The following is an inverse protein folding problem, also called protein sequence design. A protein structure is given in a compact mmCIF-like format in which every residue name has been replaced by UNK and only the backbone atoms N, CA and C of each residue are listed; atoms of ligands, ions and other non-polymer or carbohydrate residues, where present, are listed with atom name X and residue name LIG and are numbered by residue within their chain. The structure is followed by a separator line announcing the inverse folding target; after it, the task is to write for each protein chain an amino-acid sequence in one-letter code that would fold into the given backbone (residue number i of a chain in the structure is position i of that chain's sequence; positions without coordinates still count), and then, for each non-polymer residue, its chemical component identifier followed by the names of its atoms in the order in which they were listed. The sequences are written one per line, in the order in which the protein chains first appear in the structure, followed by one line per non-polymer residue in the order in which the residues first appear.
data_IF_371463387325
#
_entry.id   IF_371463387325
#
_cell.length_a   1.000
_cell.length_b   1.000
_cell.length_c   1.000
_cell.angle_alpha   90.00
_cell.angle_beta   90.00
_cell.angle_gamma   90.00
#
_symmetry.space_group_name_H-M   'P 1'
#
loop_
_entity.id
_entity.type
_entity.pdbx_description
1 polymer ?
#
# COMPACT_ATOMS: atom_id res chain seq x y z
N UNK A 1 -19.04 12.40 47.35
CA UNK A 1 -19.08 12.99 45.76
C UNK A 1 -17.18 12.99 45.55
N UNK A 2 -17.16 13.50 46.27
CA UNK A 2 -15.17 13.48 45.82
C UNK A 2 -14.25 12.54 45.60
N UNK A 3 -14.46 11.49 46.96
CA UNK A 3 -14.03 10.16 46.99
C UNK A 3 -14.52 9.10 45.88
N UNK A 4 -15.71 9.37 45.76
CA UNK A 4 -16.32 8.89 44.12
C UNK A 4 -15.54 8.99 43.09
N UNK A 5 -15.65 10.30 42.87
CA UNK A 5 -14.42 11.02 41.78
C UNK A 5 -13.06 10.05 41.72
N UNK A 6 -12.74 10.43 42.52
CA UNK A 6 -11.24 9.95 42.42
C UNK A 6 -11.06 8.32 42.64
N UNK A 7 -11.76 7.70 43.09
CA UNK A 7 -11.69 5.88 43.03
C UNK A 7 -12.62 5.34 41.39
N UNK A 8 -12.93 6.47 40.92
CA UNK A 8 -13.43 6.43 39.16
C UNK A 8 -12.10 6.37 38.67
N UNK A 9 -11.41 7.36 38.66
CA UNK A 9 -10.37 7.74 38.36
C UNK A 9 -9.60 6.52 38.72
N UNK A 10 -9.23 6.30 39.68
CA UNK A 10 -8.11 5.07 39.80
C UNK A 10 -8.48 4.07 39.26
N UNK A 11 -10.07 3.20 39.57
CA UNK A 11 -10.44 2.46 38.71
C UNK A 11 -10.45 2.45 36.93
N UNK A 12 -10.15 3.61 36.45
CA UNK A 12 -10.01 3.60 35.15
C UNK A 12 -8.52 3.67 34.90
N UNK A 13 -8.12 3.99 35.44
CA UNK A 13 -6.16 3.87 35.37
C UNK A 13 -5.69 2.54 35.47
N UNK A 14 -6.23 2.11 36.58
CA UNK A 14 -6.12 0.55 36.83
C UNK A 14 -6.37 -0.53 35.47
N UNK A 15 -7.87 0.03 34.67
CA UNK A 15 -8.35 -0.79 33.90
C UNK A 15 -7.94 -0.75 33.20
N UNK A 16 -7.00 0.61 32.36
CA UNK A 16 -6.23 0.90 31.52
C UNK A 16 -4.78 0.24 31.23
N UNK A 17 -4.37 0.15 32.32
CA UNK A 17 -2.78 -0.66 32.94
C UNK A 17 -2.95 -1.93 32.30
N UNK A 18 -4.14 -2.33 33.18
CA UNK A 18 -4.41 -3.84 32.99
C UNK A 18 -4.78 -4.45 31.88
N UNK A 19 -5.76 -3.96 31.00
CA UNK A 19 -5.49 -4.00 29.81
C UNK A 19 -4.54 -4.07 28.76
N UNK A 20 -3.39 -2.91 29.23
CA UNK A 20 -2.26 -2.92 28.31
C UNK A 20 -1.35 -4.30 28.51
N UNK A 21 -1.12 -4.73 29.61
CA UNK A 21 -0.47 -5.63 30.33
C UNK A 21 -1.43 -7.00 29.94
N UNK A 22 -2.40 -7.40 29.67
CA UNK A 22 -3.06 -8.03 29.19
C UNK A 22 -3.09 -8.67 28.36
N UNK A 23 -2.92 -7.16 27.38
CA UNK A 23 -2.61 -7.45 25.47
C UNK A 23 -1.43 -7.56 25.23
N UNK A 24 -0.33 -7.69 26.05
CA UNK A 24 0.96 -7.59 25.73
C UNK A 24 0.89 -9.27 26.22
N UNK A 25 0.35 -9.67 27.02
CA UNK A 25 0.58 -11.14 27.02
C UNK A 25 -0.23 -12.10 26.06
N UNK A 26 -1.40 -11.20 25.52
CA UNK A 26 -2.38 -11.86 24.53
C UNK A 26 -1.41 -12.17 23.42
N UNK A 27 -1.34 -10.68 22.35
CA UNK A 27 -0.65 -10.70 21.98
C UNK A 27 0.69 -11.58 21.44
N UNK A 28 1.79 -11.28 22.45
CA UNK A 28 2.78 -12.40 22.24
C UNK A 28 3.13 -13.87 22.60
N UNK A 29 2.24 -14.15 23.40
CA UNK A 29 2.34 -15.49 23.66
C UNK A 29 0.89 -16.61 23.67
N UNK A 30 -0.25 -15.67 23.13
CA UNK A 30 -0.93 -16.43 22.95
C UNK A 30 -1.36 -17.14 21.51
N UNK A 31 -1.72 -18.54 21.75
CA UNK A 31 -1.88 -19.71 20.18
C UNK A 31 -2.49 -18.87 19.40
N UNK A 32 -2.40 -18.72 17.90
CA UNK A 32 -2.31 -18.05 16.46
C UNK A 32 -4.33 -18.37 16.74
N UNK A 33 -4.50 -19.75 17.16
CA UNK A 33 -6.19 -20.12 16.35
C UNK A 33 -6.55 -19.11 17.59
N UNK A 34 -6.36 -18.77 18.76
CA UNK A 34 -6.85 -17.72 19.87
C UNK A 34 -6.79 -16.45 19.49
N UNK A 35 -6.23 -16.02 18.63
CA UNK A 35 -5.69 -14.53 17.44
C UNK A 35 -6.57 -14.48 16.31
N UNK A 36 -7.57 -15.50 15.80
CA UNK A 36 -8.14 -15.19 14.57
C UNK A 36 -8.41 -14.07 13.97
N UNK A 37 -8.29 -12.65 14.44
CA UNK A 37 -8.62 -11.06 14.47
C UNK A 37 -7.40 -10.06 14.41
N UNK A 38 -6.42 -11.03 15.37
CA UNK A 38 -5.00 -10.26 16.28
C UNK A 38 -4.10 -10.17 15.71
N UNK A 39 -4.38 -10.28 14.02
CA UNK A 39 -3.17 -9.56 13.10
C UNK A 39 -2.23 -8.63 13.41
N UNK A 40 -0.92 -8.81 14.36
CA UNK A 40 0.21 -7.97 13.93
C UNK A 40 1.21 -9.22 13.61
N UNK A 41 1.21 -8.73 11.95
CA UNK A 41 1.65 -9.54 10.87
C UNK A 41 3.51 -9.05 10.99
N UNK A 42 4.21 -9.13 11.72
CA UNK A 42 5.44 -8.77 11.31
C UNK A 42 6.18 -9.76 9.98
N UNK A 43 6.78 -9.15 9.10
CA UNK A 43 7.15 -10.25 7.61
C UNK A 43 6.00 -10.52 7.15
N UNK A 44 4.47 -10.22 7.16
CA UNK A 44 3.62 -10.87 6.96
C UNK A 44 3.86 -11.10 5.19
N UNK A 45 2.31 -11.27 4.12
CA UNK A 45 2.58 -10.89 2.92
C UNK A 45 2.99 -9.74 2.46
N UNK A 46 3.72 -10.28 1.04
CA UNK A 46 4.20 -8.70 0.27
C UNK A 46 5.09 -8.20 0.59
N UNK A 47 6.17 -8.43 1.99
CA UNK A 47 7.54 -8.34 2.48
C UNK A 47 7.59 -6.70 3.06
N UNK A 48 6.93 -6.08 3.59
CA UNK A 48 6.50 -4.46 4.14
C UNK A 48 7.77 -4.35 5.10
N UNK A 49 7.97 -5.28 5.67
CA UNK A 49 9.48 -5.17 6.43
C UNK A 49 10.39 -5.29 5.98
N UNK A 50 11.13 -5.96 4.69
CA UNK A 50 11.95 -5.73 3.57
C UNK A 50 11.87 -4.72 3.15
N UNK A 51 10.72 -3.89 2.46
CA UNK A 51 10.53 -3.52 1.67
C UNK A 51 10.89 -1.79 2.51
N UNK A 52 9.98 -1.51 3.76
CA UNK A 52 10.65 -0.07 4.81
C UNK A 52 11.89 0.00 4.90
N UNK A 53 12.61 -1.25 5.23
CA UNK A 53 13.71 -1.15 5.43
C UNK A 53 14.86 -1.14 4.20
N UNK A 54 14.39 -1.04 2.79
CA UNK A 54 14.67 -1.01 1.97
C UNK A 54 15.15 0.61 1.49
N UNK A 55 14.17 1.12 2.10
CA UNK A 55 13.67 2.80 1.76
C UNK A 55 15.02 3.39 1.92
N UNK A 56 15.76 3.50 3.32
CA UNK A 56 16.75 4.20 3.29
C UNK A 56 17.79 3.83 2.38
N UNK A 57 17.96 2.77 1.87
CA UNK A 57 19.06 2.50 0.60
C UNK A 57 18.73 3.38 -0.67
N UNK A 58 17.69 3.96 -0.89
CA UNK A 58 17.27 4.83 -2.04
C UNK A 58 16.91 6.52 -1.54
N UNK A 59 17.43 7.16 -2.43
CA UNK A 59 17.05 8.64 -2.48
C UNK A 59 17.16 9.30 -3.43
N UNK A 60 16.42 10.17 -4.01
CA UNK A 60 16.19 11.18 -5.22
C UNK A 60 15.88 9.86 -6.48
N UNK A 61 14.76 8.85 -5.91
CA UNK A 61 14.21 8.38 -7.17
C UNK A 61 13.92 9.33 -8.45
N UNK A 62 14.15 8.52 -9.81
CA UNK A 62 13.25 9.44 -10.77
C UNK A 62 11.83 9.09 -10.46
N UNK A 63 11.51 8.02 -9.97
CA UNK A 63 9.57 7.57 -9.89
C UNK A 63 9.56 7.14 -8.82
N UNK A 64 8.38 7.12 -8.54
CA UNK A 64 7.70 6.69 -6.56
C UNK A 64 6.41 6.17 -7.33
N UNK A 65 6.46 4.56 -7.19
CA UNK A 65 5.29 4.25 -7.51
C UNK A 65 4.48 3.99 -6.11
N UNK A 66 3.27 4.18 -6.00
CA UNK A 66 2.46 4.18 -4.86
C UNK A 66 0.91 3.50 -5.08
N UNK A 67 0.78 2.90 -4.19
CA UNK A 67 -1.01 1.97 -4.39
C UNK A 67 -0.94 0.53 -3.93
N UNK A 68 -1.49 -0.06 -3.82
CA UNK A 68 -2.19 -1.82 -3.68
C UNK A 68 -1.30 -2.58 -3.73
N UNK A 69 -1.54 -3.49 -3.76
CA UNK A 69 -0.59 -5.11 -4.32
C UNK A 69 -0.23 -4.92 -5.83
N UNK A 70 -1.24 -4.38 -6.50
CA UNK A 70 -1.34 -3.74 -7.54
C UNK A 70 -0.30 -2.98 -8.37
N UNK A 71 0.38 -2.27 -7.27
CA UNK A 71 1.66 -1.07 -7.15
C UNK A 71 2.71 -2.83 -7.14
N UNK A 72 2.47 -3.01 -5.99
CA UNK A 72 3.96 -3.55 -5.50
C UNK A 72 4.06 -5.19 -5.99
N UNK A 73 3.33 -5.50 -6.83
CA UNK A 73 3.64 -6.72 -7.92
C UNK A 73 3.62 -6.36 -9.36
N UNK A 74 2.83 -5.13 -9.58
CA UNK A 74 2.66 -4.68 -11.02
C UNK A 74 3.43 -3.81 -11.27
N UNK A 75 4.53 -2.56 -10.60
CA UNK A 75 5.79 -2.12 -10.96
C UNK A 75 6.99 -2.91 -10.65
N UNK A 76 7.68 -3.73 -11.74
CA UNK A 76 8.99 -4.38 -11.67
C UNK A 76 10.24 -3.05 -11.60
N UNK A 77 10.55 -2.55 -10.78
CA UNK A 77 11.96 -1.71 -10.64
C UNK A 77 13.06 -1.98 -11.65
N UNK A 78 13.57 -3.37 -11.82
CA UNK A 78 14.29 -4.20 -12.61
C UNK A 78 13.98 -2.74 -13.77
N UNK A 79 12.51 -3.01 -14.40
CA UNK A 79 12.68 -3.30 -15.86
C UNK A 79 12.73 -1.75 -16.52
N UNK A 80 12.25 -0.95 -15.28
CA UNK A 80 12.29 0.79 -14.84
C UNK A 80 14.23 0.88 -14.80
N UNK A 81 14.67 0.39 -14.03
CA UNK A 81 16.71 0.20 -14.52
C UNK A 81 17.01 0.32 -15.63
N UNK A 82 16.67 -1.11 -16.51
CA UNK A 82 16.87 -1.42 -17.75
C UNK A 82 17.00 -0.23 -18.49
N UNK A 83 15.73 0.55 -18.49
CA UNK A 83 15.53 1.82 -19.04
C UNK A 83 16.05 3.31 -18.52
N UNK A 84 17.30 3.06 -17.59
CA UNK A 84 17.67 3.84 -17.12
C UNK A 84 17.01 5.23 -15.69
N UNK A 85 15.64 4.53 -15.87
CA UNK A 85 14.77 4.89 -14.35
C UNK A 85 15.33 4.85 -13.32
N UNK A 86 15.90 5.18 -12.28
CA UNK A 86 15.84 4.65 -10.73
C UNK A 86 14.47 5.16 -10.51
N UNK A 87 14.12 3.93 -9.67
CA UNK A 87 12.74 3.98 -9.17
C UNK A 87 12.41 3.32 -7.79
N UNK A 88 11.50 3.58 -6.38
CA UNK A 88 11.41 2.73 -5.85
C UNK A 88 9.78 2.71 -5.65
N UNK A 89 9.20 1.25 -4.95
CA UNK A 89 7.83 1.10 -5.06
C UNK A 89 7.35 0.99 -3.64
N UNK A 90 6.84 1.91 -3.11
CA UNK A 90 6.40 2.47 -1.96
C UNK A 90 4.54 1.52 -1.66
N UNK A 91 3.84 0.82 -2.56
CA UNK A 91 2.97 0.11 -2.55
C UNK A 91 2.91 -0.27 -1.56
N UNK A 92 1.21 -1.02 -1.03
CA UNK A 92 1.80 -2.14 -0.16
C UNK A 92 -0.20 -2.67 -0.02
N UNK A 93 0.01 -3.80 0.68
CA UNK A 93 -0.98 -5.05 0.66
C UNK A 93 -2.51 -4.08 1.24
N UNK A 94 -3.34 -4.03 0.41
CA UNK A 94 -4.54 -3.28 0.68
C UNK A 94 -4.51 -1.47 0.51
N UNK A 95 -3.76 -1.57 0.25
CA UNK A 95 -3.12 0.26 0.08
C UNK A 95 -4.15 1.05 0.01
N UNK A 96 -4.79 1.85 1.00
CA UNK A 96 -5.88 2.45 0.80
C UNK A 96 -4.92 4.02 0.96
N UNK A 97 -5.99 4.92 0.20
CA UNK A 97 -5.27 6.23 0.65
C UNK A 97 -5.12 6.79 1.62
N UNK A 98 -5.71 6.76 2.86
CA UNK A 98 -5.03 6.83 3.84
C UNK A 98 -3.94 6.37 4.66
N UNK A 99 -4.00 5.20 3.95
CA UNK A 99 -2.18 4.71 4.68
C UNK A 99 -1.21 4.98 3.18
N UNK A 100 -1.59 4.83 2.24
CA UNK A 100 -1.01 6.06 0.82
C UNK A 100 -0.54 7.42 1.84
N UNK A 101 -1.15 8.00 2.30
CA UNK A 101 -1.10 9.00 3.45
C UNK A 101 0.37 9.25 4.08
N UNK A 102 0.03 8.25 4.69
CA UNK A 102 1.14 8.03 6.08
C UNK A 102 2.56 7.68 5.51
N UNK A 103 2.13 6.74 4.28
CA UNK A 103 3.62 6.60 4.01
C UNK A 103 4.08 7.57 2.86
N UNK A 104 3.76 8.24 2.60
CA UNK A 104 3.94 9.69 1.69
C UNK A 104 4.57 10.78 3.17
N UNK A 105 3.81 10.92 4.17
CA UNK A 105 4.04 11.48 5.29
C UNK A 105 5.58 11.08 6.15
N UNK A 106 5.86 9.94 5.98
CA UNK A 106 6.86 9.23 6.44
C UNK A 106 8.14 9.36 5.34
N UNK A 107 7.74 8.97 3.83
CA UNK A 107 9.29 8.71 2.85
C UNK A 107 9.20 9.77 1.94
N UNK A 108 8.22 10.55 1.54
CA UNK A 108 8.28 11.23 0.41
C UNK A 108 9.43 11.77 0.21
N UNK A 109 9.98 13.17 1.48
CA UNK A 109 11.22 13.49 1.36
C UNK A 109 12.54 12.62 1.21
N UNK A 110 12.55 11.66 1.52
CA UNK A 110 13.85 11.38 1.84
C UNK A 110 13.95 10.02 0.16
N UNK A 111 12.81 9.84 -0.35
CA UNK A 111 12.68 9.57 -1.93
C UNK A 111 12.98 10.45 -2.60
N UNK A 112 12.53 11.68 -2.31
CA UNK A 112 12.27 13.01 -3.31
C UNK A 112 11.94 13.05 -4.74
N UNK A 113 10.72 11.94 -5.16
CA UNK A 113 10.81 11.71 -6.58
C UNK A 113 10.59 13.02 -7.74
N UNK A 114 10.46 12.83 -8.69
CA UNK A 114 10.35 13.63 -9.68
C UNK A 114 8.80 13.30 -10.43
N UNK A 115 8.70 12.10 -10.40
CA UNK A 115 6.94 11.53 -10.92
C UNK A 115 6.86 10.47 -10.19
N UNK A 116 5.17 10.66 -9.60
CA UNK A 116 4.81 9.59 -8.93
C UNK A 116 3.75 9.07 -9.82
N UNK A 117 3.73 7.86 -9.74
CA UNK A 117 2.75 7.10 -10.25
C UNK A 117 1.84 5.66 -9.48
N UNK A 118 0.72 6.70 -9.16
CA UNK A 118 -0.26 6.10 -8.12
C UNK A 118 -1.39 5.27 -8.94
N UNK A 119 -1.17 3.88 -8.60
CA UNK A 119 -2.02 3.02 -9.01
C UNK A 119 -3.20 3.00 -7.98
N UNK A 120 -4.24 2.80 -9.24
CA UNK A 120 -5.56 3.59 -8.57
C UNK A 120 -6.80 2.67 -8.59
N UNK A 121 -6.65 1.21 -8.88
CA UNK A 121 -7.59 0.50 -8.54
C UNK A 121 -8.99 1.02 -8.09
N UNK A 122 -10.17 0.96 -9.03
CA UNK A 122 -11.31 1.46 -7.83
C UNK A 122 -11.89 1.03 -6.78
N UNK A 123 -11.84 -0.21 -6.85
CA UNK A 123 -12.52 -0.97 -6.00
C UNK A 123 -11.86 -0.85 -4.58
N UNK A 124 -10.24 -0.50 -4.43
CA UNK A 124 -9.76 -0.90 -3.90
C UNK A 124 -9.61 0.49 -3.16
N UNK A 125 -10.09 1.48 -3.85
CA UNK A 125 -9.12 3.39 -3.76
C UNK A 125 -10.07 3.86 -2.51
N UNK A 126 -11.76 3.15 -2.64
CA UNK A 126 -12.32 4.13 -2.17
C UNK A 126 -13.36 3.29 -1.46
N UNK A 127 -13.66 1.86 -1.39
CA UNK A 127 -14.25 0.95 -0.97
C UNK A 127 -13.68 0.18 0.14
N UNK A 128 -12.62 0.13 0.74
CA UNK A 128 -11.92 -0.10 1.80
C UNK A 128 -11.73 0.31 2.81
N UNK A 129 -11.75 -0.30 3.93
CA UNK A 129 -11.91 0.08 5.40
C UNK A 129 -10.76 0.50 5.88
N UNK A 130 -9.31 -0.08 5.14
CA UNK A 130 -8.23 0.15 5.36
C UNK A 130 -7.82 -0.80 6.54
N UNK A 131 -8.49 -1.16 7.07
CA UNK A 131 -8.40 -2.56 8.67
C UNK A 131 -7.10 -3.12 8.25
N UNK A 132 -6.65 -3.97 7.22
CA UNK A 132 -5.98 -4.63 6.88
C UNK A 132 -5.26 -3.97 6.78
N UNK A 133 -4.65 -3.18 5.38
CA UNK A 133 -3.37 -2.14 5.71
C UNK A 133 -2.63 -1.32 6.49
N UNK A 134 -3.86 -1.37 7.44
CA UNK A 134 -2.80 -0.47 9.17
C UNK A 134 -2.60 -1.64 9.89
N UNK A 135 -3.64 -2.73 9.87
CA UNK A 135 -2.14 -4.15 10.44
C UNK A 135 -1.19 -4.33 9.84
N UNK A 136 -1.23 -4.42 8.79
CA UNK A 136 0.32 -4.62 8.10
C UNK A 136 1.18 -3.25 8.23
N UNK A 137 1.10 -2.36 7.88
CA UNK A 137 1.56 -1.32 8.14
C UNK A 137 2.18 -0.82 9.46
N UNK A 138 1.35 -0.88 10.68
CA UNK A 138 1.46 -1.47 11.85
C UNK A 138 2.58 -1.99 12.68
N UNK A 139 2.65 -3.19 11.73
CA UNK A 139 3.53 -4.38 12.03
C UNK A 139 4.98 -4.43 11.70
N UNK A 140 4.79 -3.61 10.98
CA UNK A 140 6.01 -3.50 9.46
C UNK A 140 6.71 -3.00 9.93
N UNK A 141 6.69 -1.42 10.00
CA UNK A 141 6.67 0.34 10.15
C UNK A 141 7.15 0.49 11.87
N UNK A 142 7.55 1.78 11.96
CA UNK A 142 7.99 2.62 13.12
C UNK A 142 6.48 3.08 13.60
N UNK A 143 6.09 3.02 14.40
CA UNK A 143 4.81 3.85 15.50
C UNK A 143 5.38 5.05 15.39
N UNK A 144 4.51 5.73 14.86
CA UNK A 144 4.53 7.51 15.22
C UNK A 144 2.86 8.07 15.37
N UNK A 145 3.18 9.12 15.21
CA UNK A 145 2.04 10.46 15.55
C UNK A 145 0.87 10.10 14.13
N UNK A 146 1.69 9.67 12.62
CA UNK A 146 0.76 9.28 11.55
C UNK A 146 0.11 7.87 11.70
N UNK A 147 0.70 7.29 12.65
CA UNK A 147 -0.12 5.64 12.71
C UNK A 147 -0.98 5.64 13.63
N UNK A 148 -0.89 6.93 14.71
CA UNK A 148 -1.98 7.08 15.67
C UNK A 148 -3.16 7.79 15.27
N UNK A 149 -2.87 8.87 14.17
CA UNK A 149 -3.94 9.13 13.55
C UNK A 149 -4.61 8.26 12.65
N UNK A 150 -3.99 7.39 11.84
CA UNK A 150 -4.53 6.34 11.31
C UNK A 150 -5.84 5.05 11.94
N UNK A 151 -5.53 4.70 13.14
CA UNK A 151 -5.76 4.42 13.90
C UNK A 151 -7.08 4.92 14.70
N UNK A 152 -6.99 5.78 14.65
CA UNK A 152 -8.27 6.82 15.40
C UNK A 152 -9.54 7.66 14.24
N UNK A 153 -8.88 7.36 13.14
CA UNK A 153 -9.36 7.75 11.82
C UNK A 153 -10.40 6.01 11.54
N UNK A 154 -9.64 5.38 11.64
CA UNK A 154 -10.30 3.95 11.38
C UNK A 154 -11.26 3.57 12.12
N UNK A 155 -11.08 4.10 13.90
CA UNK A 155 -11.96 3.70 14.80
C UNK A 155 -12.35 2.24 14.62
N UNK A 156 -11.59 1.22 14.33
CA UNK A 156 -11.83 -0.22 14.73
C UNK A 156 -10.91 -1.05 16.07
N UNK A 157 -11.45 -1.65 16.62
CA UNK A 157 -10.41 -2.02 18.19
C UNK A 157 -9.34 -2.93 17.56
N UNK A 158 -8.94 -3.76 16.37
CA UNK A 158 -8.28 -4.62 15.65
C UNK A 158 -7.10 -3.64 15.50
N UNK A 159 -7.26 -2.62 15.09
CA UNK A 159 -6.09 -1.40 15.11
C UNK A 159 -6.03 -0.88 15.97
N UNK A 160 -6.92 -0.58 17.16
CA UNK A 160 -6.12 -0.02 18.66
C UNK A 160 -5.16 -0.87 19.14
N UNK A 161 -5.33 -2.04 18.88
CA UNK A 161 -5.27 -3.09 19.55
C UNK A 161 -3.67 -3.49 18.90
N UNK A 162 -3.43 -3.85 17.75
CA UNK A 162 -2.11 -3.40 17.07
C UNK A 162 -1.50 -2.37 17.55
N UNK A 163 -1.84 -1.02 17.53
CA UNK A 163 -1.01 -0.07 17.50
C UNK A 163 -0.38 -0.12 19.30
N UNK A 164 -1.34 -0.09 19.93
CA UNK A 164 -0.75 -0.53 21.54
C UNK A 164 0.15 -1.52 21.78
N UNK A 165 -0.02 -2.52 20.91
CA UNK A 165 1.04 -3.86 21.00
C UNK A 165 2.25 -3.49 20.38
N UNK A 166 2.04 -2.70 19.13
CA UNK A 166 3.14 -1.99 18.28
C UNK A 166 3.93 -0.95 19.04
N UNK A 167 3.66 0.01 19.91
CA UNK A 167 4.42 0.88 20.92
C UNK A 167 5.05 -0.04 21.98
N UNK A 168 4.13 -1.02 22.79
CA UNK A 168 5.22 -1.87 23.14
C UNK A 168 6.51 -2.30 22.46
N UNK A 169 6.20 -3.49 21.18
CA UNK A 169 6.80 -3.26 20.58
C UNK A 169 8.61 -2.82 20.25
N UNK A 170 8.16 -1.75 19.73
CA UNK A 170 8.83 -0.53 19.33
C UNK A 170 9.60 -0.34 20.44
N UNK A 171 8.83 0.26 22.09
CA UNK A 171 9.82 0.19 23.46
C UNK A 171 10.73 -1.13 23.81
N UNK A 172 10.40 -1.89 24.17
CA UNK A 172 10.69 -2.57 24.32
C UNK A 172 11.89 -3.57 23.43
N UNK A 173 11.84 -2.98 22.07
CA UNK A 173 12.85 -3.47 20.96
C UNK A 173 12.93 -5.28 20.23
N UNK A 174 11.34 -5.52 20.79
CA UNK A 174 10.91 -6.91 20.70
C UNK A 174 11.27 -7.49 18.85
N UNK A 175 11.58 -6.85 18.21
CA UNK A 175 11.14 -6.67 16.92
C UNK A 175 12.90 -7.02 16.45
N UNK A 176 13.99 -6.06 16.86
CA UNK A 176 14.93 -5.69 16.42
C UNK A 176 15.72 -6.49 16.24
N UNK A 177 15.73 -7.85 16.14
CA UNK A 177 16.74 -9.22 15.65
C UNK A 177 15.74 -9.70 14.81
N UNK A 178 14.50 -9.66 14.18
CA UNK A 178 13.72 -9.46 13.32
C UNK A 178 14.31 -9.59 11.84
N UNK A 179 14.51 -10.94 11.27
CA UNK A 179 15.03 -10.93 9.66
C UNK A 179 13.86 -11.49 9.02
N UNK A 180 13.43 -11.02 7.77
CA UNK A 180 12.95 -11.62 6.97
C UNK A 180 13.43 -11.95 5.76
N UNK A 181 12.97 -13.24 5.45
CA UNK A 181 13.46 -14.22 4.69
C UNK A 181 13.22 -13.57 3.03
N UNK A 182 14.11 -13.48 2.06
CA UNK A 182 14.19 -12.70 0.95
C UNK A 182 13.15 -13.15 0.03
N UNK A 183 12.61 -14.50 0.26
CA UNK A 183 12.09 -15.91 -0.46
C UNK A 183 11.14 -16.35 0.85
N UNK A 184 9.81 -16.25 0.40
CA UNK A 184 8.88 -16.99 1.24
C UNK A 184 7.90 -17.75 0.85
N UNK A 185 7.04 -18.59 0.93
CA UNK A 185 5.67 -19.47 0.20
C UNK A 185 6.10 -19.47 -1.42
N UNK A 186 5.86 -18.43 -1.94
CA UNK A 186 5.49 -18.18 -3.32
C UNK A 186 5.95 -16.61 -3.62
N UNK A 187 6.83 -16.08 -2.71
CA UNK A 187 6.65 -14.38 -3.45
C UNK A 187 8.30 -14.11 -3.04
N UNK A 188 9.16 -13.17 -3.77
CA UNK A 188 10.66 -13.14 -3.89
C UNK A 188 10.45 -11.14 -3.69
N UNK A 189 11.22 -11.23 -3.10
CA UNK A 189 11.45 -9.59 -2.50
C UNK A 189 12.51 -9.56 -3.58
N UNK A 190 12.35 -8.48 -4.14
CA UNK A 190 13.34 -7.52 -4.82
C UNK A 190 13.38 -5.80 -4.65
N UNK A 191 14.90 -6.18 -4.59
CA UNK A 191 15.24 -4.41 -3.46
C UNK A 191 14.79 -3.52 -4.84
N UNK A 192 14.36 -2.17 -4.04
CA UNK A 192 13.70 -0.97 -4.89
C UNK A 192 11.85 -1.40 -4.02
N UNK A 193 11.40 -2.23 -3.94
CA UNK A 193 9.92 -2.24 -3.08
C UNK A 193 9.58 -3.27 -3.98
N UNK A 194 9.68 -4.23 -5.20
CA UNK A 194 8.72 -4.81 -5.51
C UNK A 194 8.97 -6.63 -5.08
N UNK A 195 7.95 -6.61 -5.50
CA UNK A 195 7.27 -8.31 -5.29
C UNK A 195 7.06 -9.29 -6.12
N UNK A 196 8.54 -10.28 -6.53
CA UNK A 196 7.57 -11.11 -7.54
C UNK A 196 7.16 -12.39 -7.25
N UNK A 197 5.39 -12.51 -7.96
CA UNK A 197 5.33 -14.16 -7.47
C UNK A 197 6.01 -15.38 -8.34
N UNK A 198 6.21 -16.41 -8.11
CA UNK A 198 6.28 -17.55 -8.39
C UNK A 198 5.13 -17.53 -9.55
N UNK A 199 5.35 -17.93 -10.90
CA UNK A 199 4.60 -18.23 -11.68
C UNK A 199 3.09 -19.14 -12.15
N UNK A 200 2.21 -18.61 -12.06
CA UNK A 200 1.52 -19.11 -12.19
C UNK A 200 0.05 -18.89 -12.29
N UNK A 201 -0.92 -19.30 -13.32
CA UNK A 201 -2.30 -18.76 -14.24
C UNK A 201 -3.30 -19.51 -13.97
N UNK A 202 -3.66 -17.78 -13.98
CA UNK A 202 -5.04 -17.71 -13.77
C UNK A 202 -6.46 -18.68 -14.63
N UNK A 203 -7.38 -19.52 -14.13
CA UNK A 203 -8.40 -19.79 -14.64
C UNK A 203 -9.35 -19.46 -14.74
N UNK A 204 -10.15 -18.56 -15.45
CA UNK A 204 -11.28 -17.81 -15.63
C UNK A 204 -12.51 -18.46 -15.12
N UNK A 205 -13.19 -17.59 -14.34
CA UNK A 205 -14.15 -18.21 -13.91
C UNK A 205 -15.63 -16.53 -14.42
N UNK A 206 -16.81 -16.67 -13.38
CA UNK A 206 -17.97 -15.58 -13.31
C UNK A 206 -17.61 -14.64 -12.36
N UNK A 207 -17.93 -13.34 -12.17
CA UNK A 207 -18.02 -13.04 -11.32
C UNK A 207 -19.59 -12.51 -10.58
N UNK A 208 -20.07 -12.01 -9.59
CA UNK A 208 -21.00 -11.57 -9.87
C UNK A 208 -21.09 -9.91 -10.02
N UNK A 209 -21.75 -8.81 -10.13
CA UNK A 209 -21.84 -8.09 -10.55
C UNK A 209 -21.19 -6.73 -9.79
N UNK A 210 -20.96 -5.78 -9.17
CA UNK A 210 -19.91 -5.37 -7.62
C UNK A 210 -20.24 -3.35 -7.93
N UNK A 211 -21.25 -3.01 -6.93
CA UNK A 211 -21.12 -1.65 -6.99
C UNK A 211 -19.84 -0.93 -6.30
N UNK A 212 -19.32 -0.35 -6.38
CA UNK A 212 -18.16 0.37 -5.73
C UNK A 212 -18.46 1.68 -4.94
N UNK A 213 -18.72 1.74 -3.52
CA UNK A 213 -18.69 2.46 -2.69
C UNK A 213 -17.91 3.37 -2.34
N UNK A 214 -18.00 4.70 -1.48
CA UNK A 214 -16.88 5.65 -1.60
C UNK A 214 -17.03 5.72 0.16
N UNK A 215 -16.24 5.38 0.58
CA UNK A 215 -15.76 5.89 1.97
C UNK A 215 -15.26 6.84 2.19
N UNK A 216 -15.93 8.10 2.69
CA UNK A 216 -15.62 9.38 3.09
C UNK A 216 -13.99 9.95 3.26
N UNK A 217 -14.03 8.91 4.51
CA UNK A 217 -12.24 9.44 4.89
C UNK A 217 -11.09 8.75 3.64
N UNK A 218 -11.23 7.89 3.05
CA UNK A 218 -10.54 8.04 1.99
C UNK A 218 -10.30 8.31 1.05
N UNK A 219 -11.76 8.82 0.25
CA UNK A 219 -11.80 9.92 -0.67
C UNK A 219 -11.25 11.65 0.56
N UNK A 220 -11.46 12.06 1.86
CA UNK A 220 -10.40 12.93 2.35
C UNK A 220 -9.30 12.45 2.18
N UNK A 221 -8.52 11.26 2.54
CA UNK A 221 -7.01 11.16 2.16
C UNK A 221 -6.23 11.18 0.85
N UNK A 222 -7.37 10.93 0.15
CA UNK A 222 -6.85 10.79 -1.82
C UNK A 222 -6.63 12.38 -2.40
N UNK A 223 -7.84 13.04 -1.11
CA UNK A 223 -7.29 14.85 -1.78
C UNK A 223 -6.13 15.22 -1.11
N UNK A 224 -5.89 14.99 0.02
CA UNK A 224 -4.59 15.07 0.83
C UNK A 224 -3.45 14.75 0.21
N UNK A 225 -3.51 13.81 -0.30
CA UNK A 225 -2.46 12.79 -0.69
C UNK A 225 -2.08 14.02 -2.29
N UNK A 226 -3.18 14.71 -3.03
CA UNK A 226 -3.09 15.35 -4.42
C UNK A 226 -2.54 16.40 -3.81
N UNK A 227 -3.24 17.64 -2.95
CA UNK A 227 -2.50 18.41 -2.47
C UNK A 227 -1.00 18.48 -2.24
N UNK A 228 -0.78 17.32 -1.24
CA UNK A 228 0.49 17.29 -0.69
C UNK A 228 1.92 17.07 -2.21
N UNK A 229 1.45 16.32 -3.23
CA UNK A 229 2.24 16.21 -4.20
C UNK A 229 2.10 17.55 -5.28
N UNK A 230 1.03 18.36 -5.31
CA UNK A 230 1.02 19.56 -5.76
C UNK A 230 1.73 20.33 -5.18
N UNK A 231 2.07 20.27 -3.21
CA UNK A 231 2.27 21.86 -2.91
C UNK A 231 4.13 21.47 -3.25
N UNK A 232 4.43 19.89 -3.37
CA UNK A 232 5.64 19.65 -4.21
C UNK A 232 6.18 19.72 -5.62
N UNK A 233 5.31 19.88 -6.28
CA UNK A 233 5.59 20.12 -7.85
C UNK A 233 6.14 18.98 -8.32
N UNK A 234 5.79 17.84 -7.71
CA UNK A 234 6.17 16.84 -8.07
C UNK A 234 4.96 15.90 -8.87
N UNK A 235 5.44 15.61 -10.16
CA UNK A 235 4.59 15.00 -11.06
C UNK A 235 3.76 13.85 -10.89
N UNK A 236 2.36 14.20 -10.93
CA UNK A 236 1.39 12.79 -10.67
C UNK A 236 0.87 12.15 -11.90
N UNK A 237 0.98 11.31 -11.97
CA UNK A 237 0.59 10.05 -13.33
C UNK A 237 -0.73 9.30 -12.42
N UNK A 238 -1.44 9.31 -12.54
CA UNK A 238 -3.13 8.21 -12.27
C UNK A 238 -2.72 6.74 -13.20
N UNK A 239 -2.53 5.27 -12.81
CA UNK A 239 -2.87 4.71 -13.22
C UNK A 239 -3.86 3.33 -12.72
N UNK A 240 -4.46 2.59 -13.65
CA UNK A 240 -5.00 1.85 -13.27
C UNK A 240 -4.52 0.63 -14.16
N UNK A 241 -3.75 -0.41 -13.17
CA UNK A 241 -3.21 -1.45 -13.42
C UNK A 241 -4.13 -2.65 -13.97
N UNK A 242 -3.56 -3.06 -15.33
CA UNK A 242 -4.63 -4.30 -15.57
C UNK A 242 -5.24 -5.06 -14.47
N UNK A 243 -6.18 -5.54 -14.71
CA UNK A 243 -7.11 -6.74 -14.35
C UNK A 243 -7.45 -8.03 -14.96
N UNK A 244 -8.06 -8.64 -14.94
CA UNK A 244 -8.90 -9.89 -15.92
C UNK A 244 -10.20 -9.24 -16.27
N UNK A 245 -10.43 -9.43 -17.64
CA UNK A 245 -11.51 -8.74 -18.25
C UNK A 245 -12.59 -9.60 -17.73
N UNK A 246 -12.57 -10.68 -17.27
CA UNK A 246 -14.05 -10.78 -16.20
C UNK A 246 -14.24 -9.97 -14.81
N UNK A 247 -13.17 -9.59 -14.24
CA UNK A 247 -13.10 -8.92 -13.00
C UNK A 247 -13.33 -7.39 -13.54
N UNK A 248 -13.02 -7.25 -14.59
CA UNK A 248 -13.15 -5.54 -15.51
C UNK A 248 -14.65 -5.25 -15.69
N UNK A 249 -14.79 -6.07 -15.99
CA UNK A 249 -16.48 -6.11 -16.68
C UNK A 249 -17.34 -6.76 -15.57
N UNK A 250 -17.19 -6.76 -14.22
CA UNK A 250 -18.00 -7.50 -13.09
C UNK A 250 -18.32 -6.12 -12.45
N UNK A 251 -17.52 -4.83 -12.75
CA UNK A 251 -18.36 -3.33 -11.64
C UNK A 251 -18.87 -2.65 -12.49
N UNK A 252 -20.41 -2.64 -11.82
CA UNK A 252 -20.69 -1.60 -12.34
C UNK A 252 -21.04 0.09 -12.39
N UNK A 253 -20.44 0.67 -11.71
CA UNK A 253 -19.86 2.04 -11.95
C UNK A 253 -18.61 2.30 -11.82
N UNK A 254 -17.64 1.56 -11.98
CA UNK A 254 -16.30 1.63 -12.53
C UNK A 254 -15.93 3.39 -13.39
N UNK A 255 -17.28 3.35 -14.18
CA UNK A 255 -16.81 4.69 -15.48
C UNK A 255 -16.97 5.88 -14.30
N UNK A 256 -17.91 5.83 -13.21
CA UNK A 256 -18.39 6.59 -12.50
C UNK A 256 -17.13 7.26 -11.36
N UNK A 257 -16.32 5.93 -10.67
CA UNK A 257 -15.36 6.41 -10.03
C UNK A 257 -14.05 7.39 -11.16
N UNK A 258 -14.03 6.45 -12.25
CA UNK A 258 -12.70 6.34 -13.14
C UNK A 258 -13.21 7.84 -13.12
N UNK A 259 -14.27 8.88 -13.42
CA UNK A 259 -14.17 10.18 -14.17
C UNK A 259 -13.96 10.78 -13.22
N UNK A 260 -14.23 10.45 -11.05
CA UNK A 260 -13.63 11.05 -10.65
C UNK A 260 -12.09 11.21 -10.37
N UNK A 261 -11.49 10.31 -10.35
CA UNK A 261 -10.15 9.92 -10.04
C UNK A 261 -9.32 11.06 -11.44
N UNK A 262 -9.93 10.79 -12.76
CA UNK A 262 -9.15 11.75 -13.86
C UNK A 262 -9.13 13.18 -13.21
N UNK A 263 -9.98 13.42 -12.90
CA UNK A 263 -9.76 15.32 -12.68
C UNK A 263 -8.79 15.44 -11.86
N UNK A 264 -8.17 14.75 -10.97
CA UNK A 264 -6.81 14.81 -10.31
C UNK A 264 -5.36 14.59 -11.11
N UNK A 265 -5.39 14.24 -12.25
CA UNK A 265 -4.05 14.19 -13.04
C UNK A 265 -4.33 13.78 -14.52
N UNK A 266 -3.20 13.09 -14.96
CA UNK A 266 -3.29 12.45 -16.09
C UNK A 266 -3.17 11.01 -15.88
N UNK A 267 -4.40 10.65 -16.23
CA UNK A 267 -4.76 9.42 -16.27
C UNK A 267 -4.71 8.26 -16.92
N UNK A 268 -4.53 6.85 -16.61
CA UNK A 268 -4.46 6.06 -17.96
C UNK A 268 -4.88 4.57 -17.24
N UNK A 269 -5.96 4.01 -18.09
CA UNK A 269 -6.50 2.78 -17.95
C UNK A 269 -5.81 1.85 -18.46
N UNK A 270 -5.35 0.80 -18.37
CA UNK A 270 -4.56 -0.36 -18.70
C UNK A 270 -5.48 -1.23 -18.74
N UNK A 271 -6.68 -1.32 -18.45
CA UNK A 271 -7.25 -2.14 -18.90
C UNK A 271 -8.38 -1.93 -20.32
N UNK A 272 -8.07 -0.75 -20.76
CA UNK A 272 -8.31 -0.13 -22.11
C UNK A 272 -7.24 0.05 -23.18
N UNK A 273 -5.97 0.03 -23.02
CA UNK A 273 -4.84 1.00 -23.76
C UNK A 273 -4.55 -0.50 -24.02
N UNK A 274 -4.78 -1.67 -23.27
CA UNK A 274 -3.71 -2.50 -23.96
C UNK A 274 -4.74 -3.92 -23.50
N UNK A 275 -4.17 -4.52 -24.38
CA UNK A 275 -5.35 -5.91 -24.34
C UNK A 275 -4.49 -7.56 -23.46
N UNK A 276 -4.70 -8.04 -22.84
CA UNK A 276 -4.09 -8.79 -21.82
C UNK A 276 -4.78 -10.48 -22.11
N UNK A 277 -4.23 -11.29 -22.20
CA UNK A 277 -4.94 -12.84 -21.98
C UNK A 277 -5.06 -13.33 -20.64
N UNK A 278 -6.62 -13.15 -19.84
CA UNK A 278 -6.74 -13.81 -18.74
C UNK A 278 -5.62 -14.77 -18.01
N UNK A 279 -5.69 -16.13 -18.97
CA UNK A 279 -5.19 -17.21 -18.61
C UNK A 279 -3.60 -17.38 -18.85
N UNK A 280 -3.34 -16.35 -19.73
CA UNK A 280 -1.88 -16.05 -20.00
C UNK A 280 -0.87 -15.17 -19.31
N UNK A 281 -1.91 -13.91 -18.86
CA UNK A 281 -0.87 -13.22 -17.94
C UNK A 281 -1.31 -12.62 -16.20
N UNK A 282 -1.89 -13.56 -16.49
CA UNK A 282 -2.71 -13.20 -14.76
C UNK A 282 -2.31 -14.26 -14.09
N UNK A 283 -2.20 -14.32 -12.56
CA UNK A 283 -2.02 -15.94 -11.53
C UNK A 283 -3.58 -15.68 -11.18
N UNK A 284 -4.24 -15.09 -10.70
CA UNK A 284 -5.34 -14.71 -10.60
C UNK A 284 -6.45 -13.55 -10.99
N UNK A 285 -7.56 -13.14 -10.02
CA UNK A 285 -8.43 -12.57 -10.90
C UNK A 285 -8.08 -11.26 -11.43
N UNK A 286 -7.22 -10.41 -10.42
CA UNK A 286 -6.70 -8.99 -10.58
C UNK A 286 -5.39 -9.02 -9.91
N UNK A 287 -4.74 -9.82 -10.16
CA UNK A 287 -3.05 -9.34 -10.19
C UNK A 287 -2.28 -10.32 -11.26
N UNK A 288 -1.45 -9.65 -12.08
CA UNK A 288 -0.55 -9.38 -13.69
C UNK A 288 0.22 -10.99 -12.46
N UNK A 289 0.80 -11.60 -13.57
CA UNK A 289 1.83 -12.67 -13.41
C UNK A 289 2.91 -12.18 -14.11
N UNK A 290 4.07 -12.73 -14.10
CA UNK A 290 5.43 -12.05 -14.34
C UNK A 290 5.81 -11.57 -16.02
N UNK A 291 4.99 -12.54 -16.78
CA UNK A 291 5.05 -12.41 -18.19
C UNK A 291 3.93 -11.24 -18.69
N UNK A 292 2.82 -11.09 -17.71
CA UNK A 292 1.95 -9.64 -17.64
C UNK A 292 2.14 -8.39 -17.24
N UNK A 293 3.49 -8.43 -15.63
CA UNK A 293 4.16 -7.41 -15.32
C UNK A 293 4.94 -6.69 -16.51
N UNK A 294 5.77 -7.68 -17.34
CA UNK A 294 6.69 -7.20 -18.43
C UNK A 294 5.74 -6.26 -19.58
N UNK A 295 4.88 -6.95 -19.80
CA UNK A 295 4.22 -6.19 -20.76
C UNK A 295 3.58 -4.88 -20.76
N UNK A 296 2.77 -4.67 -19.36
CA UNK A 296 2.22 -3.78 -18.45
C UNK A 296 3.30 -2.70 -18.00
N UNK A 297 4.37 -3.06 -17.61
CA UNK A 297 5.69 -2.17 -17.39
C UNK A 297 6.19 -1.13 -18.58
N UNK A 298 6.40 -2.12 -19.74
CA UNK A 298 6.72 -1.78 -21.19
C UNK A 298 5.96 -1.10 -21.61
N UNK A 299 4.60 -1.28 -21.70
CA UNK A 299 3.53 0.30 -21.92
C UNK A 299 3.33 1.17 -21.44
N UNK A 300 3.69 1.04 -19.84
CA UNK A 300 4.08 2.15 -18.92
C UNK A 300 5.29 3.09 -19.47
N UNK A 301 6.35 2.37 -19.75
CA UNK A 301 7.22 3.41 -20.22
C UNK A 301 7.19 3.66 -21.47
N UNK A 302 6.86 3.60 -22.55
CA UNK A 302 6.30 3.98 -23.98
C UNK A 302 5.60 5.42 -23.31
N UNK A 303 4.58 5.11 -22.52
CA UNK A 303 4.01 6.51 -21.90
C UNK A 303 4.57 7.62 -21.72
N UNK A 304 5.97 7.03 -20.71
CA UNK A 304 6.92 7.69 -19.83
C UNK A 304 7.60 8.68 -20.84
N UNK A 305 7.67 7.76 -21.83
CA UNK A 305 9.17 8.45 -23.09
C UNK A 305 8.22 9.33 -24.04
N UNK A 306 7.05 9.85 -23.75
CA UNK A 306 6.47 10.77 -24.59
C UNK A 306 7.14 12.33 -23.92
N UNK A 307 7.15 12.76 -25.35
CA UNK A 307 7.83 14.53 -24.99
C UNK A 307 7.31 14.75 -23.56
N UNK A 308 6.62 15.07 -23.04
CA UNK A 308 5.94 16.16 -21.74
C UNK A 308 6.57 15.35 -20.19
N UNK A 309 6.45 14.04 -20.40
CA UNK A 309 7.28 13.13 -19.09
C UNK A 309 8.59 13.17 -19.40
N UNK A 310 9.67 12.97 -20.39
CA UNK A 310 10.92 12.67 -21.04
C UNK A 310 11.70 13.88 -20.38
N UNK A 311 10.96 15.43 -20.49
CA UNK A 311 12.15 16.54 -20.15
C UNK A 311 12.34 15.99 -18.75
N UNK A 312 11.48 16.10 -18.32
CA UNK A 312 11.23 16.08 -16.21
C UNK A 312 12.38 14.90 -16.33
N UNK A 313 12.42 13.78 -16.51
CA UNK A 313 12.94 12.45 -16.35
C UNK A 313 14.63 13.08 -16.88
N UNK A 314 14.67 13.60 -17.66
CA UNK A 314 16.47 14.28 -18.70
C UNK A 314 17.22 15.09 -17.52
N UNK A 315 16.27 16.28 -16.99
CA UNK A 315 16.99 17.48 -17.00
C UNK A 315 17.92 17.46 -15.66
N UNK A 316 17.87 15.79 -14.81
CA UNK A 316 18.99 16.05 -13.53
C UNK A 316 20.15 15.08 -14.02
N UNK A 317 20.16 14.82 -14.85
CA UNK A 317 21.48 13.98 -15.55
C UNK A 317 22.66 14.78 -15.71
N UNK A 318 22.37 16.23 -16.12
CA UNK A 318 23.57 17.14 -16.04
C UNK A 318 23.87 17.51 -15.36
N UNK A 319 23.14 17.48 -13.66
CA UNK A 319 24.10 17.56 -12.57
C UNK A 319 24.92 17.27 -11.65
#
# INVERSE_FOLDING_TARGET
MKKFILNTCLFLFFTVIFYIILLFFWMGYAPEFLKPDGNYPIGGYGHLYSRISDIKKHKNTDILFLGSSHAYRGFDTRIFAENGYSSFNLGSNSQTPLQAEILLNKYLDILNPKIIIYEVYPYSLFNSDGVEAALDLIANDKKDFNSLKMALTINNIKVYNAIIYGFICDFFKLNDNFVEEKAKEKDTYISGGFVEKSMSFYKPGSFAKIEIGIIPYQAASFEKIIEKIKKKNIKLILVYAPITKVRYDSFENSVCIEKITEQYGDYYNFNQLMNLNDSLHFYDSHHLNQTGVKLFNEKVIEILNKHKYKELLRYSRSE
#
